data_IF_188755631303
#
_entry.id   IF_188755631303
#
_cell.length_a   1.000
_cell.length_b   1.000
_cell.length_c   1.000
_cell.angle_alpha   90.00
_cell.angle_beta   90.00
_cell.angle_gamma   90.00
#
_symmetry.space_group_name_H-M   'P 1'
#
loop_
_entity.id
_entity.type
_entity.pdbx_description
1 polymer ?
#
# COMPACT_ATOMS: atom_id res chain seq x y z
N UNK A 1 -9.51 -6.81 -4.04
CA UNK A 1 -9.16 -5.99 -3.15
C UNK A 1 -10.35 -4.77 -2.26
N UNK A 2 -10.35 -5.13 -0.53
CA UNK A 2 -10.80 -4.54 0.05
C UNK A 2 -10.54 -3.28 0.24
N UNK A 3 -9.29 -2.33 -0.23
CA UNK A 3 -8.97 -1.13 -0.57
C UNK A 3 -9.78 -0.72 -1.94
N UNK A 4 -9.80 -1.33 -2.64
CA UNK A 4 -10.57 -1.47 -4.21
C UNK A 4 -12.12 -1.11 -3.94
N UNK A 5 -12.50 -1.64 -3.32
CA UNK A 5 -13.89 -1.57 -2.50
C UNK A 5 -14.30 -0.71 -2.14
N UNK A 6 -13.10 0.07 -0.64
CA UNK A 6 -13.70 1.21 -0.35
C UNK A 6 -13.59 2.45 -1.12
N UNK A 7 -12.53 2.57 -2.44
CA UNK A 7 -12.45 3.55 -3.13
C UNK A 7 -13.65 3.90 -3.99
N UNK A 8 -14.28 2.28 -4.62
CA UNK A 8 -15.49 2.41 -5.09
C UNK A 8 -16.32 3.02 -4.42
N UNK A 9 -16.49 2.81 -2.80
CA UNK A 9 -18.10 3.30 -2.24
C UNK A 9 -18.12 4.63 -1.88
N UNK A 10 -16.52 5.56 -2.48
CA UNK A 10 -16.26 6.74 -2.37
C UNK A 10 -16.43 7.26 -3.95
N UNK A 11 -16.60 6.59 -4.32
CA UNK A 11 -16.71 7.27 -6.13
C UNK A 11 -14.79 7.83 -6.48
N UNK A 12 -14.28 6.78 -6.33
CA UNK A 12 -13.14 6.65 -6.57
C UNK A 12 -11.76 5.77 -7.78
N UNK A 13 -11.83 5.78 -8.67
CA UNK A 13 -11.19 5.35 -9.54
C UNK A 13 -10.26 3.85 -8.88
N UNK A 14 -9.85 2.66 -9.08
CA UNK A 14 -9.31 1.45 -8.57
C UNK A 14 -7.85 1.73 -8.62
N UNK A 15 -7.31 1.13 -8.04
CA UNK A 15 -5.77 1.64 -7.90
C UNK A 15 -5.41 0.40 -8.40
N UNK A 16 -4.36 0.78 -9.87
CA UNK A 16 -3.43 -0.39 -10.57
C UNK A 16 -2.23 -0.47 -10.08
N UNK A 17 -2.36 -2.58 -9.35
CA UNK A 17 -1.37 -2.82 -8.82
C UNK A 17 -0.30 -2.91 -9.93
N UNK A 18 0.76 -2.95 -9.76
CA UNK A 18 1.63 -2.73 -10.28
C UNK A 18 2.95 -3.82 -10.43
N UNK A 19 4.01 -4.86 -11.43
CA UNK A 19 4.84 -5.45 -10.72
C UNK A 19 6.04 -4.88 -10.06
N UNK A 20 6.56 -4.08 -10.41
CA UNK A 20 7.74 -2.94 -10.01
C UNK A 20 7.67 -2.65 -8.42
N UNK A 21 6.02 -1.66 -8.02
CA UNK A 21 5.83 -1.28 -6.39
C UNK A 21 5.63 -3.10 -5.59
N UNK A 22 5.11 -4.08 -6.61
CA UNK A 22 4.80 -4.91 -5.77
C UNK A 22 6.00 -5.46 -5.08
N UNK A 23 7.67 -5.46 -6.05
CA UNK A 23 8.72 -5.84 -5.85
C UNK A 23 8.90 -5.28 -4.81
N UNK A 24 9.07 -4.05 -4.71
CA UNK A 24 9.72 -3.19 -3.96
C UNK A 24 8.49 -3.21 -1.99
N UNK A 25 7.61 -3.76 -2.33
CA UNK A 25 6.58 -3.63 -1.45
C UNK A 25 6.77 -4.92 -0.90
N UNK A 26 7.26 -6.40 -1.18
CA UNK A 26 7.51 -7.19 -1.29
C UNK A 26 9.02 -7.49 -0.56
N UNK A 27 9.76 -6.92 -1.13
CA UNK A 27 10.91 -7.16 -0.19
C UNK A 27 11.47 -6.06 1.04
N UNK A 28 10.09 -5.05 1.14
CA UNK A 28 10.26 -4.29 2.06
C UNK A 28 9.41 -4.69 3.47
N UNK A 29 8.04 -6.10 3.20
CA UNK A 29 8.00 -6.61 3.83
C UNK A 29 8.50 -7.61 5.11
N UNK A 30 9.29 -8.06 4.02
CA UNK A 30 10.08 -9.48 4.54
C UNK A 30 11.14 -8.85 5.19
N UNK A 31 11.87 -7.35 5.06
CA UNK A 31 12.94 -6.52 5.69
C UNK A 31 12.01 -6.39 6.88
N UNK A 32 10.58 -5.63 6.82
CA UNK A 32 10.06 -5.46 8.63
C UNK A 32 10.03 -6.95 9.14
N UNK A 33 9.43 -8.41 8.85
CA UNK A 33 9.19 -9.51 9.22
C UNK A 33 11.02 -9.51 10.04
N UNK A 34 11.76 -9.74 9.44
CA UNK A 34 13.26 -10.07 9.57
C UNK A 34 13.41 -8.97 10.71
N UNK A 35 13.01 -8.04 10.62
CA UNK A 35 13.09 -7.05 11.85
C UNK A 35 12.28 -7.28 13.42
N UNK A 36 11.52 -7.91 12.78
CA UNK A 36 10.35 -8.33 13.61
C UNK A 36 9.60 -6.46 14.38
N UNK A 37 9.68 -5.79 13.40
CA UNK A 37 9.15 -4.60 14.01
C UNK A 37 8.72 -3.85 12.50
N UNK A 38 7.40 -2.58 12.98
CA UNK A 38 6.67 -2.13 11.95
C UNK A 38 7.75 -0.62 12.15
N UNK A 39 8.03 -0.07 10.70
CA UNK A 39 8.67 1.29 10.26
C UNK A 39 8.89 1.28 9.21
N UNK A 40 8.91 2.67 8.74
CA UNK A 40 9.07 3.06 7.52
C UNK A 40 10.16 3.32 7.19
N UNK A 41 11.19 2.82 7.91
CA UNK A 41 12.78 2.82 6.94
C UNK A 41 12.97 1.74 7.80
N UNK A 42 13.85 0.97 6.86
CA UNK A 42 14.43 -0.28 6.65
C UNK A 42 15.66 -0.19 7.39
N UNK A 43 16.25 -1.71 7.64
CA UNK A 43 17.48 -1.87 8.42
C UNK A 43 18.53 -1.46 7.98
N UNK A 44 18.77 -0.88 6.40
CA UNK A 44 19.40 -0.36 6.34
C UNK A 44 19.56 1.13 6.03
N UNK A 45 18.46 2.02 6.82
CA UNK A 45 18.26 3.15 6.56
C UNK A 45 17.86 3.76 5.72
N UNK A 46 17.03 3.13 4.68
CA UNK A 46 16.68 3.58 3.63
C UNK A 46 14.68 3.67 3.46
N UNK A 47 14.79 4.85 3.49
CA UNK A 47 13.19 5.28 3.56
C UNK A 47 12.60 4.91 2.10
N UNK A 48 10.88 5.34 1.96
CA UNK A 48 10.23 4.52 0.68
C UNK A 48 10.73 5.56 -0.66
N UNK A 49 11.27 6.65 -0.58
CA UNK A 49 11.86 7.49 -2.09
C UNK A 49 12.96 6.78 -1.98
N UNK A 50 13.88 6.79 -1.23
CA UNK A 50 14.98 5.15 -1.97
C UNK A 50 14.84 3.90 -2.32
N UNK A 51 14.11 3.40 -1.60
CA UNK A 51 13.42 2.00 -2.25
C UNK A 51 12.87 2.36 -3.94
N UNK A 52 11.82 3.26 -3.90
CA UNK A 52 11.32 3.54 -5.35
C UNK A 52 12.63 4.16 -6.21
N UNK A 53 13.20 4.92 -5.64
CA UNK A 53 14.30 5.36 -6.85
C UNK A 53 15.60 4.14 -7.13
N UNK A 54 15.90 3.14 -6.21
CA UNK A 54 16.62 1.77 -6.52
C UNK A 54 15.64 0.31 -7.19
N UNK A 55 14.33 1.27 -7.21
CA UNK A 55 13.13 0.12 -8.35
C UNK A 55 12.99 0.67 -9.23
N UNK A 56 13.76 1.79 -9.50
CA UNK A 56 13.84 2.57 -11.65
C UNK A 56 11.98 3.06 -10.86
N UNK A 57 11.63 3.23 -9.88
CA UNK A 57 10.12 3.81 -10.20
C UNK A 57 9.96 5.37 -9.99
N UNK A 58 9.57 6.22 -11.09
CA UNK A 58 9.45 7.45 -10.87
C UNK A 58 7.76 8.09 -10.70
N UNK A 59 7.71 8.98 -9.85
CA UNK A 59 6.36 9.11 -9.42
C UNK A 59 6.34 11.05 -9.18
N UNK A 60 5.10 11.81 -8.92
CA UNK A 60 5.19 12.32 -8.73
C UNK A 60 4.56 12.92 -7.41
N UNK A 61 3.88 12.15 -6.89
CA UNK A 61 3.70 11.60 -5.13
C UNK A 61 3.33 10.20 -5.15
N UNK A 62 4.15 9.72 -3.74
CA UNK A 62 4.19 8.67 -2.98
C UNK A 62 3.87 8.54 -1.70
N UNK A 63 3.22 7.21 -1.02
CA UNK A 63 3.06 7.22 0.45
C UNK A 63 3.03 5.78 0.38
N UNK A 64 3.08 5.32 1.73
CA UNK A 64 3.23 3.78 2.24
C UNK A 64 2.24 3.67 3.12
N UNK A 65 1.46 2.63 3.80
CA UNK A 65 1.20 2.45 4.60
C UNK A 65 1.94 0.82 5.33
N UNK A 66 2.07 0.51 6.45
CA UNK A 66 2.99 -0.31 7.30
C UNK A 66 2.40 -0.73 8.48
N UNK A 67 2.11 -2.04 8.53
CA UNK A 67 1.31 -2.84 9.59
C UNK A 67 2.07 -4.23 9.60
N UNK A 68 1.25 -5.26 11.00
CA UNK A 68 1.22 -6.05 11.55
C UNK A 68 0.61 -6.77 12.05
N UNK A 69 0.56 -8.15 11.78
CA UNK A 69 -1.06 -8.46 12.44
C UNK A 69 -0.67 -10.13 12.48
N UNK A 70 -1.90 -10.56 13.52
CA UNK A 70 -1.82 -12.52 13.36
C UNK A 70 -2.20 -12.48 12.40
N UNK A 71 -2.51 -13.86 12.17
CA UNK A 71 -3.07 -14.52 11.20
C UNK A 71 -2.57 -15.47 9.88
N UNK A 72 -0.84 -14.58 9.85
CA UNK A 72 -0.23 -15.01 8.58
C UNK A 72 -0.80 -14.32 7.43
N UNK A 73 -0.93 -15.38 6.46
CA UNK A 73 -1.78 -14.56 4.75
C UNK A 73 -3.41 -14.61 5.12
N UNK A 74 -4.00 -15.46 6.17
CA UNK A 74 -5.10 -15.88 6.04
C UNK A 74 -5.79 -14.51 7.10
N UNK A 75 -5.25 -13.90 7.78
CA UNK A 75 -5.39 -12.12 8.37
C UNK A 75 -5.16 -11.34 7.34
N UNK A 76 -4.86 -10.94 6.17
CA UNK A 76 -4.38 -10.05 5.49
C UNK A 76 -5.92 -9.26 5.31
N UNK A 77 -7.51 -9.59 4.63
CA UNK A 77 -8.38 -8.94 5.00
C UNK A 77 -8.56 -8.36 5.81
N UNK A 78 -8.17 -8.94 7.40
CA UNK A 78 -8.29 -8.05 8.49
C UNK A 78 -7.42 -6.75 8.84
N UNK A 79 -5.89 -6.97 7.78
CA UNK A 79 -4.65 -6.05 8.11
C UNK A 79 -5.62 -4.95 7.21
N UNK A 80 -6.20 -5.18 5.81
CA UNK A 80 -7.08 -4.61 5.21
C UNK A 80 -7.71 -3.52 5.68
N UNK A 81 -8.71 -4.00 6.43
CA UNK A 81 -10.22 -3.38 7.79
C UNK A 81 -9.50 -2.26 8.09
N UNK A 82 -8.23 -2.94 9.04
CA UNK A 82 -7.42 -2.35 9.97
C UNK A 82 -7.14 -0.84 9.65
N UNK A 83 -6.37 -1.22 7.97
CA UNK A 83 -5.88 0.11 7.73
C UNK A 83 -7.43 1.24 7.22
N UNK A 84 -8.23 0.83 6.73
CA UNK A 84 -9.50 1.66 6.69
C UNK A 84 -10.32 2.20 7.38
N UNK A 85 -9.70 1.54 9.30
CA UNK A 85 -10.31 1.90 10.20
C UNK A 85 -9.59 3.02 11.20
N UNK A 86 -8.06 3.27 10.57
CA UNK A 86 -6.74 3.79 10.77
C UNK A 86 -7.03 5.59 10.10
N UNK A 87 -7.15 6.57 10.49
CA UNK A 87 -7.53 7.98 10.08
C UNK A 87 -6.47 8.52 8.84
N UNK A 88 -4.96 7.92 9.65
CA UNK A 88 -3.60 8.18 8.17
C UNK A 88 -3.71 7.35 7.79
N UNK A 89 -3.49 6.11 7.69
CA UNK A 89 -4.16 5.07 6.79
C UNK A 89 -5.00 5.12 5.70
N UNK A 90 -6.32 5.34 6.39
CA UNK A 90 -7.31 5.67 5.39
C UNK A 90 -6.72 6.65 4.63
N UNK A 91 -6.65 7.50 4.74
CA UNK A 91 -6.27 8.67 4.02
C UNK A 91 -5.39 8.57 2.74
N UNK A 92 -4.76 7.69 2.89
CA UNK A 92 -3.36 7.29 1.88
C UNK A 92 -4.31 6.14 0.74
N UNK A 93 -5.11 5.60 1.43
CA UNK A 93 -6.12 4.65 0.67
C UNK A 93 -6.92 5.41 -0.42
N UNK A 94 -7.53 6.38 0.31
CA UNK A 94 -8.50 7.39 -0.61
C UNK A 94 -7.93 9.01 -0.78
N UNK A 95 -6.86 8.85 -1.02
CA UNK A 95 -6.18 10.11 -1.99
C UNK A 95 -6.71 9.43 -3.56
N UNK A 96 -6.80 10.68 -3.91
CA UNK A 96 -7.42 10.99 -5.20
C UNK A 96 -6.49 11.43 -6.10
N UNK A 97 -4.96 11.56 -5.79
CA UNK A 97 -3.92 11.66 -6.67
C UNK A 97 -3.31 10.22 -7.21
N UNK A 98 -3.23 9.31 -5.76
CA UNK A 98 -2.92 7.83 -6.25
C UNK A 98 -3.75 7.23 -7.47
N UNK A 99 -3.15 5.89 -8.34
CA UNK A 99 -3.47 5.50 -9.74
C UNK A 99 -3.18 4.10 -9.11
N UNK A 100 -1.62 4.12 -8.44
CA UNK A 100 -0.89 3.27 -8.98
C UNK A 100 -0.50 2.63 -7.68
N UNK A 101 -0.21 1.20 -7.08
CA UNK A 101 -0.48 0.30 -5.82
C UNK A 101 1.11 -0.57 -6.09
N UNK A 102 1.26 -1.15 -4.97
CA UNK A 102 2.30 -2.43 -4.40
C UNK A 102 1.68 -2.97 -3.43
N UNK A 103 2.03 -4.34 -2.98
CA UNK A 103 1.25 -4.88 -1.60
C UNK A 103 2.37 -6.03 -1.49
N UNK A 104 3.07 -5.86 -0.56
CA UNK A 104 3.70 -6.82 0.23
C UNK A 104 3.20 -7.38 1.22
N UNK A 105 3.68 -8.80 1.34
CA UNK A 105 3.57 -9.46 2.55
C UNK A 105 4.62 -10.20 3.01
N UNK A 106 5.07 -10.06 4.35
CA UNK A 106 6.43 -10.78 5.06
C UNK A 106 5.98 -11.52 6.46
N UNK A 107 5.74 -12.96 6.15
CA UNK A 107 5.95 -13.83 7.13
C UNK A 107 6.91 -13.94 8.35
N UNK A 108 6.70 -14.05 9.36
CA UNK A 108 8.04 -14.78 10.36
C UNK A 108 6.84 -14.58 12.20
N UNK A 109 7.80 -15.09 12.93
CA UNK A 109 7.97 -15.40 14.12
C UNK A 109 7.56 -13.88 14.55
N UNK A 110 6.55 -13.14 15.09
CA UNK A 110 6.64 -12.20 16.26
C UNK A 110 7.73 -12.14 17.57
N UNK A 111 8.52 -11.55 17.52
CA UNK A 111 9.15 -11.96 19.13
C UNK A 111 7.94 -10.81 20.27
N UNK A 112 7.52 -10.67 21.12
CA UNK A 112 6.17 -10.09 21.68
C UNK A 112 4.85 -10.58 20.93
N UNK A 113 5.00 -10.93 20.09
CA UNK A 113 3.51 -11.26 19.51
C UNK A 113 3.18 -12.40 19.81
N UNK A 114 2.50 -13.56 20.92
CA UNK A 114 2.62 -15.34 20.54
C UNK A 114 2.04 -15.22 19.29
N UNK A 115 2.50 -15.83 18.40
CA UNK A 115 2.48 -16.11 17.15
C UNK A 115 0.98 -17.35 17.29
N UNK A 116 -0.07 -16.83 17.13
CA UNK A 116 -0.57 -18.28 16.74
C UNK A 116 -0.47 -19.24 15.84
N UNK A 117 -0.91 -20.16 15.09
CA UNK A 117 -0.26 -21.92 14.47
C UNK A 117 -0.19 -21.06 12.93
N UNK A 118 -0.70 -19.82 12.82
CA UNK A 118 -0.53 -18.95 11.28
C UNK A 118 0.77 -18.40 11.43
N UNK A 119 1.14 -18.16 12.01
CA UNK A 119 2.40 -16.84 12.29
C UNK A 119 2.17 -15.31 12.39
N UNK A 120 2.63 -14.49 12.03
CA UNK A 120 2.56 -13.16 11.96
C UNK A 120 3.33 -12.53 10.83
N UNK A 121 2.21 -11.78 10.08
CA UNK A 121 2.38 -11.36 8.97
C UNK A 121 2.87 -10.06 8.58
N UNK A 122 3.71 -8.93 8.18
CA UNK A 122 3.95 -7.62 8.16
C UNK A 122 3.31 -7.46 6.68
N UNK A 123 2.85 -6.54 6.45
CA UNK A 123 2.55 -5.55 5.36
C UNK A 123 2.65 -4.13 4.66
N UNK A 124 3.40 -4.28 3.69
CA UNK A 124 3.50 -3.24 3.22
C UNK A 124 2.58 -2.77 2.09
N UNK A 125 2.04 -1.68 1.95
CA UNK A 125 0.93 -1.01 0.86
C UNK A 125 1.77 0.37 0.50
N UNK A 126 2.26 0.29 -0.79
CA UNK A 126 2.74 1.49 -1.60
C UNK A 126 1.91 1.94 -2.47
N UNK A 127 1.43 3.64 -2.45
CA UNK A 127 1.00 4.24 -3.51
C UNK A 127 1.63 4.82 -4.13
N UNK A 128 1.06 5.16 -5.54
CA UNK A 128 2.01 6.24 -6.35
C UNK A 128 0.65 7.38 -7.24
N UNK A 129 1.63 8.22 -7.61
CA UNK A 129 0.93 8.83 -8.73
C UNK A 129 1.86 9.01 -9.63
N UNK A 130 1.92 8.09 -10.53
CA UNK A 130 3.01 8.03 -11.68
C UNK A 130 3.87 9.45 -12.13
N UNK A 131 4.49 9.60 -12.64
CA UNK A 131 5.26 10.69 -13.81
C UNK A 131 4.01 10.90 -14.85
N UNK A 132 3.67 10.03 -15.64
CA UNK A 132 3.16 9.74 -16.77
C UNK A 132 1.95 9.84 -16.43
N UNK A 133 1.43 10.51 -15.44
CA UNK A 133 -0.50 9.94 -15.35
C UNK A 133 -0.82 11.29 -15.75
N UNK A 134 -1.42 10.99 -17.03
CA UNK A 134 -2.59 12.10 -17.92
C UNK A 134 -3.92 12.12 -16.83
N UNK A 135 -3.91 13.26 -15.63
CA UNK A 135 -5.36 13.51 -15.16
C UNK A 135 -6.10 12.96 -16.16
N UNK A 136 -6.97 12.45 -15.84
CA UNK A 136 -8.30 12.08 -16.63
C UNK A 136 -8.87 13.45 -16.19
N UNK A 137 -8.90 14.28 -16.99
CA UNK A 137 -9.39 15.89 -17.13
C UNK A 137 -11.05 15.51 -17.39
N UNK A 138 -11.65 15.56 -15.83
CA UNK A 138 -13.05 15.85 -16.32
C UNK A 138 -13.28 16.50 -17.35
N UNK A 139 -13.85 16.37 -18.85
CA UNK A 139 -14.69 16.85 -19.37
C UNK A 139 -15.34 18.11 -19.19
N UNK A 140 -15.83 19.02 -19.35
CA UNK A 140 -16.91 19.47 -18.91
C UNK A 140 -17.73 18.40 -19.42
N UNK A 141 -19.35 18.26 -19.54
CA UNK A 141 -20.03 17.87 -20.28
C UNK A 141 -20.76 18.80 -21.09
N UNK A 142 -20.08 18.55 -22.53
CA UNK A 142 -20.72 19.97 -23.34
C UNK A 142 -22.39 19.26 -23.46
N UNK A 143 -23.08 19.90 -22.54
CA UNK A 143 -24.80 19.58 -22.91
C UNK A 143 -25.42 19.97 -24.11
N UNK A 144 -25.98 19.17 -25.02
CA UNK A 144 -26.35 19.34 -26.44
C UNK A 144 -27.47 20.80 -26.17
N UNK A 145 -26.86 21.77 -26.94
CA UNK A 145 -27.93 22.54 -27.51
C UNK A 145 -28.79 22.20 -28.26
N UNK A 146 -30.10 22.26 -27.61
CA UNK A 146 -31.51 22.25 -27.96
C UNK A 146 -32.55 23.00 -27.40
#
# INVERSE_FOLDING_TARGET
MEMNAARGRSGLPPLACTAALQDIAQRYSADLSAMGRVSHTGADGRGLAQRLADGDVGYRTASENVGVGRGGRDGMPDRARAFLNSPAHRDNILNTSFTSCGIGIGIGIGIGIVAGANGVSWVTVIFTEPENSVRLRLAPSQAPRV
#
